data_IF_163071948361
#
_entry.id   IF_163071948361
#
_cell.length_a   1.000
_cell.length_b   1.000
_cell.length_c   1.000
_cell.angle_alpha   90.00
_cell.angle_beta   90.00
_cell.angle_gamma   90.00
#
_symmetry.space_group_name_H-M   'P 1'
#
loop_
_entity.id
_entity.type
_entity.pdbx_description
1 polymer ?
#
# COMPACT_ATOMS: atom_id res chain seq x y z
N UNK A 1 -15.68 10.70 -5.85
CA UNK A 1 -15.38 10.20 -4.29
C UNK A 1 -15.55 11.05 -3.51
N UNK A 2 -16.48 11.74 -2.67
CA UNK A 2 -16.18 12.97 -1.60
C UNK A 2 -14.71 12.84 -1.07
N UNK A 3 -14.60 14.57 -0.65
CA UNK A 3 -13.35 14.96 -0.17
C UNK A 3 -13.27 14.25 1.27
N UNK A 4 -14.18 14.11 2.23
CA UNK A 4 -14.18 13.45 3.13
C UNK A 4 -14.15 11.64 3.11
N UNK A 5 -14.48 11.15 2.21
CA UNK A 5 -14.20 9.44 2.22
C UNK A 5 -13.40 9.13 1.79
N UNK A 6 -12.22 10.04 1.16
CA UNK A 6 -11.05 10.39 0.34
C UNK A 6 -10.04 10.50 1.72
N UNK A 7 -10.47 11.53 2.33
CA UNK A 7 -9.33 11.91 3.72
C UNK A 7 -9.70 10.69 4.72
N UNK A 8 -10.54 9.77 4.94
CA UNK A 8 -11.36 8.76 5.87
C UNK A 8 -10.33 7.58 5.79
N UNK A 9 -10.38 7.18 3.85
CA UNK A 9 -9.80 6.27 3.74
C UNK A 9 -8.29 6.70 3.91
N UNK A 10 -7.96 7.37 3.25
CA UNK A 10 -6.58 7.88 3.95
C UNK A 10 -5.62 7.98 5.29
N UNK A 11 -6.21 8.22 5.65
CA UNK A 11 -5.82 8.37 7.38
C UNK A 11 -6.05 7.05 8.11
N UNK A 12 -6.91 6.34 7.22
CA UNK A 12 -7.23 4.48 7.37
C UNK A 12 -6.07 3.87 7.54
N UNK A 13 -5.56 4.16 5.81
CA UNK A 13 -4.55 3.38 5.23
C UNK A 13 -3.33 3.54 5.76
N UNK A 14 -2.66 4.75 6.37
CA UNK A 14 -1.75 5.43 7.05
C UNK A 14 -1.80 4.88 8.76
N UNK A 15 -2.48 4.56 9.36
CA UNK A 15 -3.34 4.11 10.65
C UNK A 15 -2.44 2.53 10.59
N UNK A 16 -2.95 1.90 9.72
CA UNK A 16 -2.57 0.58 9.41
C UNK A 16 -1.06 0.24 9.47
N UNK A 17 -0.60 0.97 8.29
CA UNK A 17 0.76 1.03 7.50
C UNK A 17 1.71 1.51 8.71
N UNK A 18 1.71 2.33 9.57
CA UNK A 18 2.25 2.82 10.61
C UNK A 18 2.40 1.84 11.43
N UNK A 19 1.00 1.41 12.04
CA UNK A 19 1.05 0.29 13.09
C UNK A 19 1.35 -0.83 13.11
N UNK A 20 1.11 -1.31 12.12
CA UNK A 20 1.57 -2.81 11.25
C UNK A 20 3.28 -2.76 11.37
N UNK A 21 3.94 -1.33 10.14
CA UNK A 21 5.21 -1.22 10.48
C UNK A 21 5.92 -1.61 11.92
N UNK A 22 5.31 -0.54 12.72
CA UNK A 22 6.16 -0.15 13.76
C UNK A 22 6.26 -1.98 14.99
N UNK A 23 5.04 -2.78 14.40
CA UNK A 23 5.40 -3.76 15.00
C UNK A 23 6.41 -4.74 14.98
N UNK A 24 6.83 -4.94 13.26
CA UNK A 24 8.01 -5.75 13.09
C UNK A 24 9.22 -5.30 13.62
N UNK A 25 9.76 -4.46 13.59
CA UNK A 25 11.21 -4.48 14.10
C UNK A 25 10.69 -4.18 16.06
N UNK A 26 9.74 -4.46 16.68
CA UNK A 26 9.32 -4.96 17.97
C UNK A 26 9.01 -5.92 18.43
N UNK A 27 9.38 -7.19 16.90
CA UNK A 27 9.17 -8.49 16.97
C UNK A 27 7.61 -8.88 17.63
N UNK A 28 6.71 -8.18 17.64
CA UNK A 28 5.43 -8.67 17.76
C UNK A 28 4.07 -8.92 16.36
N UNK A 29 4.82 -8.79 15.37
CA UNK A 29 3.68 -9.17 13.97
C UNK A 29 3.54 -10.20 13.94
N UNK A 30 2.49 -10.85 13.43
CA UNK A 30 2.39 -12.11 13.32
C UNK A 30 2.96 -12.61 12.11
N UNK A 31 3.47 -11.12 11.11
CA UNK A 31 3.53 -11.59 9.73
C UNK A 31 5.78 -12.38 9.89
N UNK A 32 5.71 -11.89 10.94
CA UNK A 32 7.28 -11.90 11.02
C UNK A 32 7.97 -13.53 10.53
N UNK A 33 7.32 -14.49 11.17
CA UNK A 33 7.60 -15.90 10.48
C UNK A 33 7.09 -16.17 9.54
N UNK A 34 6.22 -15.62 8.73
CA UNK A 34 5.87 -15.78 7.29
C UNK A 34 6.84 -15.16 6.48
N UNK A 35 7.64 -13.90 6.43
CA UNK A 35 8.54 -13.40 5.79
C UNK A 35 9.84 -13.92 5.92
N UNK A 36 10.44 -14.15 7.64
CA UNK A 36 11.41 -15.08 7.70
C UNK A 36 11.35 -16.38 6.60
N UNK A 37 10.24 -17.18 6.58
CA UNK A 37 10.27 -18.34 5.41
C UNK A 37 10.18 -17.75 3.87
N UNK A 38 10.05 -17.19 3.80
CA UNK A 38 9.68 -16.27 2.47
C UNK A 38 11.06 -15.75 2.11
N UNK A 39 11.63 -14.95 2.45
CA UNK A 39 13.14 -14.55 2.07
C UNK A 39 13.84 -15.16 2.71
N UNK A 40 13.79 -16.75 2.64
CA UNK A 40 15.27 -17.12 3.34
C UNK A 40 16.81 -16.67 2.73
N UNK A 41 16.96 -16.19 1.73
CA UNK A 41 18.29 -15.65 0.55
C UNK A 41 18.66 -14.30 1.62
N UNK A 42 17.61 -13.62 2.81
CA UNK A 42 18.19 -12.29 3.62
C UNK A 42 18.45 -12.65 4.82
N UNK A 43 18.90 -12.42 6.01
CA UNK A 43 19.17 -12.38 6.91
C UNK A 43 17.86 -11.46 8.04
N UNK A 44 16.95 -12.21 8.40
CA UNK A 44 15.99 -11.70 9.30
C UNK A 44 16.33 -10.26 10.25
N UNK A 45 17.44 -10.73 10.74
CA UNK A 45 17.81 -9.85 12.09
C UNK A 45 17.58 -8.72 11.00
N UNK A 46 18.24 -7.65 10.40
CA UNK A 46 18.26 -7.17 9.62
C UNK A 46 17.06 -6.50 8.75
N UNK A 47 16.41 -7.93 8.05
CA UNK A 47 15.61 -7.27 6.82
C UNK A 47 13.91 -7.21 7.46
N UNK A 48 13.76 -7.97 8.40
CA UNK A 48 11.97 -7.42 8.87
C UNK A 48 12.21 -6.25 9.54
N UNK A 49 13.52 -5.79 10.87
CA UNK A 49 13.12 -4.16 10.97
C UNK A 49 12.95 -3.36 9.32
N UNK A 50 13.89 -3.70 8.98
CA UNK A 50 13.96 -2.74 7.34
C UNK A 50 12.66 -2.83 6.74
N UNK A 51 11.63 -4.12 6.57
CA UNK A 51 10.42 -3.98 6.12
C UNK A 51 9.46 -3.04 7.12
N UNK A 52 9.67 -3.46 8.33
CA UNK A 52 8.87 -2.68 9.25
C UNK A 52 8.53 -1.21 9.32
N UNK A 53 10.45 -0.53 9.04
CA UNK A 53 10.44 1.24 8.65
C UNK A 53 10.02 1.55 7.26
N UNK A 54 9.78 0.66 6.56
CA UNK A 54 9.49 0.81 5.21
C UNK A 54 8.08 0.91 5.06
N UNK A 55 7.01 -0.34 6.22
CA UNK A 55 5.96 0.44 5.74
C UNK A 55 5.30 1.47 6.75
N UNK A 56 6.16 2.15 7.90
CA UNK A 56 5.82 3.67 8.86
C UNK A 56 6.30 4.14 7.56
N UNK A 57 7.39 4.56 6.61
CA UNK A 57 7.44 5.61 6.03
C UNK A 57 6.32 5.15 4.55
N UNK A 58 5.89 4.29 4.48
CA UNK A 58 4.26 4.49 3.68
C UNK A 58 3.35 4.96 4.45
N UNK A 59 3.22 4.98 5.35
CA UNK A 59 1.67 5.36 6.30
C UNK A 59 2.14 6.65 6.77
N UNK A 60 3.43 7.59 6.98
CA UNK A 60 3.62 8.57 6.70
C UNK A 60 3.59 9.38 5.75
N UNK A 61 4.40 8.99 4.61
CA UNK A 61 3.72 9.85 3.55
C UNK A 61 2.17 9.96 2.77
N UNK A 62 1.87 9.19 3.18
CA UNK A 62 0.14 8.84 3.00
C UNK A 62 -0.72 9.94 3.74
N UNK A 63 0.47 10.34 5.17
CA UNK A 63 -0.70 11.46 5.63
C UNK A 63 -0.37 13.14 5.09
N UNK A 64 0.91 13.00 4.30
CA UNK A 64 1.21 14.09 3.36
C UNK A 64 0.81 14.47 2.36
N UNK A 65 -0.11 15.07 1.93
CA UNK A 65 -0.79 14.93 0.78
C UNK A 65 0.16 15.21 -0.82
N UNK A 66 0.98 15.87 -0.37
CA UNK A 66 2.24 16.24 -1.99
C UNK A 66 3.26 15.20 -2.39
N UNK A 67 2.89 13.93 -1.42
CA UNK A 67 3.99 12.28 -0.79
C UNK A 67 3.08 11.35 -1.02
N UNK A 68 1.56 11.97 -1.31
CA UNK A 68 0.91 10.53 -1.77
C UNK A 68 1.19 9.34 -2.77
N UNK A 69 1.67 10.29 -3.81
CA UNK A 69 1.89 9.82 -4.73
C UNK A 69 3.72 8.43 -4.89
N UNK A 70 4.46 8.89 -3.68
CA UNK A 70 5.36 8.66 -3.27
C UNK A 70 5.02 7.52 -2.93
N UNK A 71 3.84 7.52 -1.52
CA UNK A 71 3.66 6.63 -0.70
C UNK A 71 2.91 5.28 -1.59
N UNK A 72 2.05 5.55 -2.51
CA UNK A 72 1.81 5.05 -3.46
C UNK A 72 2.80 4.01 -4.15
N UNK A 73 3.38 4.68 -4.43
CA UNK A 73 4.59 3.94 -5.32
C UNK A 73 5.57 3.35 -4.60
N UNK A 74 5.89 3.47 -3.37
CA UNK A 74 6.63 2.95 -2.11
C UNK A 74 5.62 1.48 -1.87
N UNK A 75 4.47 1.51 -1.88
CA UNK A 75 3.69 0.46 -1.92
C UNK A 75 3.30 -0.30 -2.99
N UNK A 76 3.43 -0.10 -4.24
CA UNK A 76 3.45 -0.84 -5.07
C UNK A 76 4.66 -1.78 -5.49
N UNK A 77 5.34 -1.20 -4.89
CA UNK A 77 6.83 -1.59 -4.88
C UNK A 77 7.11 -2.78 -4.20
N UNK A 78 6.32 -2.76 -3.05
CA UNK A 78 6.30 -3.82 -1.73
C UNK A 78 5.43 -4.84 -2.21
N UNK A 79 4.18 -4.67 -2.70
CA UNK A 79 3.16 -5.68 -3.03
C UNK A 79 3.86 -7.13 -3.76
N UNK A 80 4.70 -6.87 -4.81
CA UNK A 80 5.44 -7.91 -5.11
C UNK A 80 6.26 -9.04 -4.07
N UNK A 81 6.49 -8.34 -3.27
CA UNK A 81 6.81 -9.38 -2.09
C UNK A 81 6.62 -9.51 -1.01
N UNK A 82 5.33 -9.56 -0.73
CA UNK A 82 3.79 -9.66 -0.15
C UNK A 82 2.81 -10.85 -0.40
N UNK A 83 3.20 -10.92 -1.87
CA UNK A 83 2.26 -12.01 -3.09
C UNK A 83 2.77 -13.39 -2.70
N UNK A 84 4.44 -12.94 -2.87
CA UNK A 84 5.39 -13.77 -2.94
C UNK A 84 5.12 -15.28 -2.02
N UNK A 85 4.83 -15.32 -0.98
CA UNK A 85 5.07 -16.59 -0.22
C UNK A 85 3.36 -17.24 -0.69
N UNK A 86 2.22 -16.90 -1.42
CA UNK A 86 1.29 -17.71 -2.11
C UNK A 86 1.73 -18.61 -2.90
N UNK A 87 3.16 -18.40 -3.59
CA UNK A 87 3.86 -19.27 -4.29
C UNK A 87 4.65 -20.20 -3.54
N UNK A 88 5.50 -19.43 -2.83
CA UNK A 88 6.67 -20.23 -2.87
C UNK A 88 6.42 -21.22 -1.32
N UNK A 89 5.26 -20.95 -0.50
CA UNK A 89 4.50 -21.36 1.06
C UNK A 89 3.90 -21.75 0.28
N UNK A 90 3.16 -22.86 -0.75
CA UNK A 90 1.51 -23.08 -0.91
C UNK A 90 1.32 -23.87 0.75
N UNK A 91 2.00 -24.46 1.32
CA UNK A 91 1.78 -25.58 2.78
C UNK A 91 1.23 -24.44 3.26
N UNK A 92 1.31 -23.04 3.51
CA UNK A 92 1.35 -22.53 4.37
C UNK A 92 0.07 -21.72 4.09
N UNK A 93 0.25 -21.62 2.97
CA UNK A 93 -0.95 -20.21 2.65
C UNK A 93 -2.17 -20.30 2.27
N UNK A 94 -1.78 -21.80 1.83
CA UNK A 94 -3.22 -22.87 1.46
C UNK A 94 -3.49 -23.66 1.91
N UNK A 95 -4.94 -24.18 1.94
CA UNK A 95 -5.37 -25.26 2.82
C UNK A 95 -5.85 -26.37 1.71
N UNK A 96 -6.51 -25.52 0.74
CA UNK A 96 -6.66 -26.35 -0.55
C UNK A 96 -6.58 -25.04 -1.79
N UNK A 97 -5.56 -25.65 -2.58
CA UNK A 97 -4.77 -24.09 -3.81
C UNK A 97 -5.63 -25.08 -4.93
N UNK A 98 -6.27 -23.79 -5.87
CA UNK A 98 -6.20 -22.38 -4.92
C UNK A 98 -7.60 -21.66 -4.54
N UNK A 99 -8.43 -22.57 -4.27
CA UNK A 99 -10.13 -22.20 -3.70
C UNK A 99 -9.52 -21.79 -2.14
N UNK A 100 -9.38 -22.58 -1.41
CA UNK A 100 -9.41 -22.33 0.11
C UNK A 100 -7.87 -21.72 0.78
N UNK A 101 -7.77 -20.42 0.60
CA UNK A 101 -6.32 -20.10 1.67
C UNK A 101 -6.84 -19.74 2.84
N UNK A 102 -5.20 -20.62 3.26
CA UNK A 102 -5.25 -20.58 5.26
C UNK A 102 -5.09 -19.39 5.56
N UNK A 103 -5.34 -18.98 7.06
CA UNK A 103 -5.26 -17.72 7.88
C UNK A 103 -4.02 -16.80 6.97
N UNK A 104 -2.96 -17.32 6.76
CA UNK A 104 -1.86 -16.67 6.31
C UNK A 104 -2.13 -15.83 4.43
N UNK A 105 -2.93 -17.22 3.96
CA UNK A 105 -3.23 -16.58 2.58
C UNK A 105 -4.20 -15.56 2.78
N UNK A 106 -5.21 -15.92 3.42
CA UNK A 106 -6.85 -14.84 3.39
C UNK A 106 -5.57 -13.32 3.87
N UNK A 107 -4.73 -13.37 5.01
CA UNK A 107 -4.05 -12.29 5.46
C UNK A 107 -2.96 -11.25 4.46
N UNK A 108 -2.64 -12.48 3.19
CA UNK A 108 -1.92 -11.77 2.34
C UNK A 108 -2.92 -11.31 1.10
N UNK A 109 -4.03 -12.17 0.69
CA UNK A 109 -4.95 -11.47 -0.08
C UNK A 109 -5.53 -10.42 -0.21
N UNK A 110 -5.62 -10.11 1.13
CA UNK A 110 -6.31 -8.81 1.63
C UNK A 110 -5.39 -7.61 1.36
N UNK A 111 -4.31 -7.72 1.24
CA UNK A 111 -3.77 -6.81 0.67
C UNK A 111 -4.34 -6.50 -0.90
N UNK A 112 -5.14 -6.59 -1.34
CA UNK A 112 -5.55 -6.18 -2.84
C UNK A 112 -6.62 -5.02 -2.37
N UNK A 113 -7.20 -5.01 -0.98
CA UNK A 113 -8.26 -4.17 -0.97
C UNK A 113 -7.47 -2.95 -0.28
N UNK A 114 -6.04 -3.04 0.08
CA UNK A 114 -5.19 -1.73 0.38
C UNK A 114 -4.74 -1.43 -0.87
N UNK A 115 -4.18 -2.39 -1.60
CA UNK A 115 -3.69 -1.62 -2.92
C UNK A 115 -4.76 -0.67 -3.44
N UNK A 116 -6.07 -1.70 -3.86
CA UNK A 116 -7.35 -0.58 -4.48
C UNK A 116 -7.31 0.78 -3.68
N UNK A 117 -7.51 1.03 -2.40
CA UNK A 117 -7.79 1.75 -1.55
C UNK A 117 -6.43 2.84 -2.08
N UNK A 118 -5.48 2.87 -2.01
CA UNK A 118 -3.87 3.20 -2.14
C UNK A 118 -4.05 4.07 -3.49
N UNK A 119 -4.50 3.27 -4.45
CA UNK A 119 -4.63 3.96 -5.74
C UNK A 119 -5.85 5.10 -6.21
N UNK A 120 -7.13 4.17 -5.25
CA UNK A 120 -7.81 5.25 -5.23
C UNK A 120 -7.82 6.77 -4.36
N UNK A 121 -7.25 6.34 -3.27
CA UNK A 121 -6.48 7.69 -2.69
C UNK A 121 -5.18 8.99 -3.62
N UNK A 122 -4.34 8.01 -4.35
CA UNK A 122 -3.72 8.61 -5.45
C UNK A 122 -4.24 9.27 -6.75
N UNK A 123 -5.39 8.83 -6.80
CA UNK A 123 -6.09 9.67 -7.72
C UNK A 123 -6.73 10.59 -7.41
N UNK A 124 -6.91 10.86 -6.36
CA UNK A 124 -7.39 12.32 -5.95
C UNK A 124 -6.64 13.54 -5.86
N UNK A 125 -5.20 13.32 -6.08
CA UNK A 125 -4.36 14.04 -6.31
C UNK A 125 -4.14 14.46 -7.71
N UNK A 126 -4.60 14.30 -8.56
CA UNK A 126 -4.33 14.58 -10.05
C UNK A 126 -4.37 16.32 -10.25
N UNK A 127 -3.39 16.61 -10.71
CA UNK A 127 -3.69 18.08 -11.31
C UNK A 127 -4.42 17.90 -12.33
N UNK A 128 -5.77 19.13 -11.84
CA UNK A 128 -6.59 19.53 -12.60
C UNK A 128 -6.31 19.83 -13.97
N UNK A 129 -5.69 18.89 -14.92
CA UNK A 129 -5.06 19.48 -16.61
C UNK A 129 -6.90 19.62 -17.58
N UNK A 130 -7.66 19.57 -16.81
CA UNK A 130 -8.66 19.77 -17.82
C UNK A 130 -9.20 21.18 -17.71
N UNK A 131 -8.47 21.80 -16.54
CA UNK A 131 -9.56 23.49 -16.22
C UNK A 131 -8.62 24.23 -16.98
N UNK A 132 -7.77 23.88 -18.32
CA UNK A 132 -7.12 24.53 -19.03
C UNK A 132 -7.70 24.79 -20.84
N UNK A 133 -8.68 23.62 -20.61
CA UNK A 133 -9.30 23.47 -22.31
C UNK A 133 -10.59 24.12 -22.65
N UNK A 134 -11.19 24.87 -21.43
CA UNK A 134 -12.75 25.29 -21.25
C UNK A 134 -12.59 27.03 -21.26
N UNK A 135 -11.61 27.77 -21.43
CA UNK A 135 -11.48 29.17 -21.15
C UNK A 135 -12.06 29.28 -22.73
N UNK A 136 -13.42 30.28 -23.16
CA UNK A 136 -14.14 30.85 -24.35
C UNK A 136 -12.77 31.19 -25.18
N UNK A 137 -12.63 31.17 -26.19
CA UNK A 137 -11.97 31.74 -26.91
C UNK A 137 -12.78 33.49 -26.71
N UNK A 138 -11.20 34.61 -26.59
CA UNK A 138 -11.57 35.57 -26.71
C UNK A 138 -12.02 36.22 -27.67
N UNK A 139 -13.59 36.96 -27.53
CA UNK A 139 -13.97 37.63 -28.17
C UNK A 139 -12.96 38.51 -28.99
N UNK A 140 -12.85 39.05 -30.43
CA UNK A 140 -12.36 39.59 -31.24
C UNK A 140 -12.33 40.98 -30.70
N UNK A 141 -11.18 41.99 -30.03
CA UNK A 141 -11.42 43.39 -29.96
C UNK A 141 -11.68 43.78 -31.36
N UNK A 142 -12.65 44.19 -31.19
CA UNK A 142 -13.43 45.84 -32.08
C UNK A 142 -12.79 47.03 -31.62
N UNK A 143 -12.57 46.88 -33.37
CA UNK A 143 -11.38 48.14 -33.76
C UNK A 143 -12.50 49.62 -34.18
#
# INVERSE_FOLDING_TARGET
MDAHAATLLRVSLAVVFIWFGILKPLGYSVANELVERTVYWFDPGWFIPFLGWWEVLIGVTLLVRPWIRVAVLLLLLQMPGTFLPLVLLPDVCWVRAPWAPSLEGQYIIKNLVLISAAIAVGGTVRPDIRRGRDLPARPPANV
#
